data_IF_096347772425
#
_entry.id   IF_096347772425
#
_cell.length_a   1.000
_cell.length_b   1.000
_cell.length_c   1.000
_cell.angle_alpha   90.00
_cell.angle_beta   90.00
_cell.angle_gamma   90.00
#
_symmetry.space_group_name_H-M   'P 1'
#
loop_
_entity.id
_entity.type
_entity.pdbx_description
1 polymer ?
#
# COMPACT_ATOMS: atom_id res chain seq x y z
N UNK A 1 -2.26 -15.95 -13.79
CA UNK A 1 -2.47 -16.41 -12.83
C UNK A 1 -3.79 -16.19 -12.53
N UNK A 2 -4.58 -17.37 -11.64
CA UNK A 2 -5.81 -17.09 -11.16
C UNK A 2 -6.44 -15.61 -11.18
N UNK A 3 -5.12 -14.61 -9.85
CA UNK A 3 -5.73 -13.87 -10.07
C UNK A 3 -5.95 -12.88 -10.85
N UNK A 4 -5.23 -12.74 -11.67
CA UNK A 4 -5.09 -11.44 -12.75
C UNK A 4 -6.12 -12.05 -13.90
N UNK A 5 -6.38 -12.95 -14.00
CA UNK A 5 -7.75 -13.29 -15.15
C UNK A 5 -9.17 -12.78 -14.30
N UNK A 6 -8.79 -12.97 -13.17
CA UNK A 6 -10.12 -12.59 -12.11
C UNK A 6 -10.03 -11.14 -12.10
N UNK A 7 -8.82 -10.60 -11.57
CA UNK A 7 -8.65 -8.72 -12.38
C UNK A 7 -9.23 -8.37 -13.61
N UNK A 8 -8.79 -8.99 -14.58
CA UNK A 8 -8.95 -8.28 -15.97
C UNK A 8 -10.46 -8.83 -16.40
N UNK A 9 -11.00 -9.50 -15.76
CA UNK A 9 -12.70 -9.86 -16.53
C UNK A 9 -13.25 -8.81 -15.88
N UNK A 10 -12.85 -8.02 -14.36
CA UNK A 10 -13.82 -7.19 -13.56
C UNK A 10 -13.66 -5.89 -13.91
N UNK A 11 -12.22 -5.84 -13.94
CA UNK A 11 -12.18 -4.28 -14.68
C UNK A 11 -11.67 -4.03 -15.79
N UNK A 12 -11.20 -4.69 -16.77
CA UNK A 12 -10.01 -4.91 -18.03
C UNK A 12 -8.92 -4.56 -17.74
N UNK A 13 -8.41 -4.17 -16.35
CA UNK A 13 -7.38 -3.88 -16.26
C UNK A 13 -6.18 -5.12 -16.02
N UNK A 14 -4.81 -5.16 -16.66
CA UNK A 14 -3.77 -6.35 -16.71
C UNK A 14 -2.91 -5.69 -15.39
N UNK A 15 -3.34 -6.39 -14.26
CA UNK A 15 -1.98 -5.74 -13.02
C UNK A 15 -1.06 -6.47 -13.13
N UNK A 16 0.08 -5.62 -13.28
CA UNK A 16 1.63 -5.69 -13.23
C UNK A 16 2.44 -5.49 -11.92
N UNK A 17 1.49 -4.75 -11.08
CA UNK A 17 2.22 -4.64 -9.54
C UNK A 17 1.84 -6.15 -8.76
N UNK A 18 2.47 -6.36 -7.30
CA UNK A 18 2.50 -7.63 -6.97
C UNK A 18 2.57 -7.01 -5.73
N UNK A 19 2.06 -7.50 -4.53
CA UNK A 19 2.25 -7.07 -3.10
C UNK A 19 2.41 -8.70 -2.52
N UNK A 20 3.26 -9.03 -1.58
CA UNK A 20 3.28 -10.27 -1.34
C UNK A 20 2.77 -10.12 0.15
N UNK A 21 1.19 -11.57 0.39
CA UNK A 21 1.05 -11.26 1.91
C UNK A 21 1.88 -11.85 2.86
N UNK A 22 1.60 -10.61 4.10
CA UNK A 22 1.82 -10.84 5.20
C UNK A 22 3.53 -10.09 4.75
N UNK A 23 4.06 -9.35 3.95
CA UNK A 23 5.38 -9.19 3.48
C UNK A 23 6.27 -10.36 3.07
N UNK A 24 5.71 -11.07 3.26
CA UNK A 24 6.94 -12.55 3.13
C UNK A 24 6.73 -13.29 1.87
N UNK A 25 8.19 -13.07 1.49
CA UNK A 25 8.97 -13.18 0.30
C UNK A 25 10.20 -13.90 0.60
N UNK A 26 10.60 -14.84 -0.87
CA UNK A 26 11.86 -15.60 -1.18
C UNK A 26 12.45 -15.49 -2.41
N UNK A 27 13.87 -15.72 -2.89
CA UNK A 27 14.49 -15.62 -4.14
C UNK A 27 13.53 -16.01 -5.18
N UNK A 28 12.74 -16.85 -4.94
CA UNK A 28 12.48 -18.15 -5.95
C UNK A 28 10.83 -17.49 -6.08
N UNK A 29 9.86 -16.97 -5.30
CA UNK A 29 9.11 -15.80 -5.31
C UNK A 29 9.27 -14.65 -6.18
N UNK A 30 10.15 -14.41 -5.69
CA UNK A 30 10.78 -12.77 -6.64
C UNK A 30 10.95 -13.40 -7.62
N UNK A 31 11.76 -14.15 -8.45
CA UNK A 31 12.54 -14.98 -9.58
C UNK A 31 10.88 -15.13 -10.47
N UNK A 32 10.23 -16.15 -9.95
CA UNK A 32 8.71 -16.21 -10.42
C UNK A 32 7.94 -14.73 -10.68
N UNK A 33 7.83 -13.84 -10.33
CA UNK A 33 7.10 -12.81 -10.14
C UNK A 33 8.09 -11.73 -11.44
N UNK A 34 9.22 -11.71 -11.48
CA UNK A 34 9.92 -11.44 -12.23
C UNK A 34 10.11 -11.57 -13.35
N UNK A 35 9.93 -12.80 -13.94
CA UNK A 35 9.84 -13.86 -15.24
C UNK A 35 7.99 -13.52 -15.63
N UNK A 36 7.31 -12.93 -15.03
CA UNK A 36 5.95 -13.23 -15.45
C UNK A 36 5.48 -11.38 -15.46
N UNK A 37 6.90 -10.65 -15.77
CA UNK A 37 6.96 -9.32 -15.82
C UNK A 37 6.00 -8.73 -14.76
N UNK A 38 6.02 -9.05 -13.42
CA UNK A 38 5.76 -8.22 -12.16
C UNK A 38 6.79 -7.54 -11.99
N UNK A 39 6.11 -6.85 -10.79
CA UNK A 39 6.89 -5.66 -9.95
C UNK A 39 6.51 -5.93 -8.58
N UNK A 40 7.48 -6.40 -7.53
CA UNK A 40 7.00 -6.29 -6.54
C UNK A 40 7.42 -5.39 -5.50
N UNK A 41 6.18 -5.04 -4.95
CA UNK A 41 5.99 -3.70 -4.03
C UNK A 41 5.74 -4.04 -2.65
N UNK A 42 6.37 -3.30 -2.07
CA UNK A 42 6.47 -3.25 -0.26
C UNK A 42 5.71 -2.29 0.18
N UNK A 43 5.98 -1.78 1.42
CA UNK A 43 5.76 -0.61 2.00
C UNK A 43 7.19 -0.05 3.28
N UNK A 44 6.86 1.13 3.26
CA UNK A 44 7.98 1.82 4.39
C UNK A 44 7.33 2.10 5.39
N UNK A 45 5.92 2.14 5.46
CA UNK A 45 5.24 2.59 6.70
C UNK A 45 3.60 1.53 7.08
N UNK A 46 3.85 0.84 8.14
CA UNK A 46 2.95 -0.28 8.18
C UNK A 46 1.74 0.71 9.07
N UNK A 47 0.70 1.03 8.59
CA UNK A 47 -0.72 1.25 10.08
C UNK A 47 -0.74 0.67 11.03
N UNK A 48 -0.87 -1.00 10.92
CA UNK A 48 -0.99 -1.52 11.84
C UNK A 48 -2.46 -1.17 12.33
N UNK A 49 -3.17 -0.64 11.44
CA UNK A 49 -4.21 -0.81 11.13
C UNK A 49 -5.31 -2.23 11.62
N UNK A 50 -4.78 -3.24 11.38
CA UNK A 50 -5.93 -4.28 11.51
C UNK A 50 -5.34 -4.94 12.79
N UNK A 51 -4.74 -4.38 14.05
CA UNK A 51 -4.62 -5.05 14.97
C UNK A 51 -5.45 -3.84 15.79
N UNK A 52 -6.27 -3.39 15.39
CA UNK A 52 -7.46 -2.00 15.89
C UNK A 52 -7.04 -1.49 17.02
N UNK A 53 -5.59 -0.86 16.86
CA UNK A 53 -5.41 0.04 17.67
C UNK A 53 -5.40 1.42 18.56
N UNK A 54 -6.23 2.00 17.57
CA UNK A 54 -7.28 3.45 18.18
C UNK A 54 -6.96 3.71 16.67
N UNK A 55 -7.77 5.19 16.76
CA UNK A 55 -7.78 5.65 15.27
C UNK A 55 -6.48 6.79 15.19
N UNK A 56 -6.65 7.24 16.67
CA UNK A 56 -5.25 8.34 16.81
C UNK A 56 -3.84 7.83 16.89
N UNK A 57 -3.76 6.60 17.31
CA UNK A 57 -2.76 5.46 16.81
C UNK A 57 -2.02 5.46 15.52
N UNK A 58 -3.32 5.00 14.36
CA UNK A 58 -2.93 5.13 13.19
C UNK A 58 -2.52 6.59 12.63
N UNK A 59 -3.40 7.45 13.13
CA UNK A 59 -3.05 9.25 12.29
C UNK A 59 -1.64 9.05 12.99
N UNK A 60 -1.47 8.78 14.29
CA UNK A 60 -0.06 9.46 14.30
C UNK A 60 1.77 8.90 13.76
N UNK A 61 1.43 7.27 13.73
CA UNK A 61 2.00 6.45 13.16
C UNK A 61 2.72 7.10 11.79
N UNK A 62 1.32 7.14 11.30
CA UNK A 62 1.60 7.66 9.65
C UNK A 62 1.70 9.19 9.96
N UNK A 63 1.66 10.01 10.27
CA UNK A 63 2.08 11.39 10.34
C UNK A 63 3.27 11.92 10.87
N UNK A 64 3.82 11.09 11.96
CA UNK A 64 5.37 11.16 12.30
C UNK A 64 6.12 10.65 11.71
N UNK A 65 5.42 9.67 11.51
CA UNK A 65 6.93 8.63 10.61
C UNK A 65 7.17 9.18 8.89
N UNK A 66 6.08 9.74 8.47
CA UNK A 66 6.40 10.34 6.79
C UNK A 66 7.58 10.63 6.60
N UNK A 67 8.10 10.34 5.46
CA UNK A 67 8.95 10.94 4.82
C UNK A 67 8.69 11.40 2.93
N UNK A 68 9.70 11.73 2.48
CA UNK A 68 9.42 11.96 0.82
C UNK A 68 9.56 10.30 0.36
N UNK A 69 8.41 9.90 -0.46
CA UNK A 69 8.50 8.60 -1.73
C UNK A 69 8.04 7.67 -0.36
N UNK A 70 7.53 7.89 1.15
CA UNK A 70 6.88 6.78 1.48
C UNK A 70 5.40 5.96 1.27
N UNK A 71 5.41 5.01 1.16
CA UNK A 71 4.39 3.92 0.54
C UNK A 71 3.99 3.72 1.87
N UNK A 72 2.43 3.75 2.03
CA UNK A 72 1.43 3.48 3.47
C UNK A 72 0.71 2.33 3.30
N UNK A 73 1.00 1.61 4.11
CA UNK A 73 0.35 0.40 4.11
C UNK A 73 -0.83 0.50 5.08
N UNK A 74 -2.08 0.24 4.54
CA UNK A 74 -3.35 0.12 5.18
C UNK A 74 -4.46 -1.06 4.70
N UNK A 75 -5.86 -1.27 5.21
CA UNK A 75 -6.65 -2.61 4.93
C UNK A 75 -7.84 -2.24 5.25
N UNK A 76 -8.55 -2.29 3.73
CA UNK A 76 -10.39 -1.94 3.68
C UNK A 76 -10.61 -2.35 5.16
N UNK A 77 -10.45 -3.41 5.35
CA UNK A 77 -11.09 -4.41 6.62
C UNK A 77 -11.06 -3.83 7.81
N UNK A 78 -9.88 -3.04 8.14
CA UNK A 78 -10.08 -2.80 9.43
C UNK A 78 -10.49 -1.52 9.70
N UNK A 79 -11.50 -1.68 10.32
CA UNK A 79 -12.40 -0.41 11.42
C UNK A 79 -12.33 0.92 11.27
N UNK A 80 -11.29 0.99 11.89
CA UNK A 80 -10.99 2.49 12.06
C UNK A 80 -9.98 3.23 11.37
N UNK A 81 -9.85 2.65 9.84
CA UNK A 81 -9.28 3.47 8.98
C UNK A 81 -9.81 4.60 8.21
N UNK A 82 -11.08 4.11 8.18
CA UNK A 82 -11.81 4.93 7.33
C UNK A 82 -12.09 6.00 7.81
N UNK A 83 -11.89 5.83 9.26
CA UNK A 83 -12.25 7.18 10.37
C UNK A 83 -10.77 8.41 10.47
N UNK A 84 -9.73 7.41 10.43
CA UNK A 84 -8.45 7.90 10.14
C UNK A 84 -7.88 8.87 8.99
N UNK A 85 -8.45 7.81 8.30
CA UNK A 85 -8.45 8.35 6.35
C UNK A 85 -8.57 10.28 6.48
N UNK A 86 -9.18 10.64 6.37
CA UNK A 86 -9.41 11.96 6.38
C UNK A 86 -8.39 12.96 7.02
N UNK A 87 -8.05 12.44 8.30
CA UNK A 87 -7.43 13.51 9.03
C UNK A 87 -5.66 13.42 8.84
N UNK A 88 -5.20 11.49 8.61
CA UNK A 88 -4.07 11.58 7.89
C UNK A 88 -3.78 12.36 6.23
N UNK A 89 -4.85 12.30 5.52
CA UNK A 89 -5.00 13.39 4.17
C UNK A 89 -4.77 14.66 4.69
N UNK A 90 -5.32 15.22 5.54
CA UNK A 90 -5.37 16.91 6.02
C UNK A 90 -3.51 17.23 6.16
N UNK A 91 -3.42 16.03 7.70
CA UNK A 91 -1.91 16.66 7.92
C UNK A 91 -1.28 16.24 6.96
N UNK A 92 -1.00 15.04 5.89
CA UNK A 92 0.01 15.40 4.99
C UNK A 92 0.12 16.49 4.55
N UNK A 93 -1.03 17.21 3.76
CA UNK A 93 -1.14 17.81 2.81
C UNK A 93 -0.64 19.45 3.54
N UNK A 94 -1.02 19.30 4.73
CA UNK A 94 -0.71 20.38 5.61
C UNK A 94 0.80 20.62 5.67
N UNK A 95 1.93 19.45 5.70
CA UNK A 95 2.67 19.10 5.52
C UNK A 95 3.59 19.04 3.89
N UNK A 96 2.95 19.76 3.07
CA UNK A 96 3.43 20.22 2.17
C UNK A 96 3.31 18.25 0.55
N UNK A 97 3.30 17.37 1.56
CA UNK A 97 2.84 16.13 0.44
C UNK A 97 1.75 15.65 -0.38
N UNK A 98 1.82 15.69 -1.65
CA UNK A 98 1.33 15.03 -2.58
C UNK A 98 0.96 13.37 -3.03
N UNK A 99 -0.27 12.86 -2.72
CA UNK A 99 -0.72 11.56 -2.83
C UNK A 99 -0.50 11.28 -4.42
N UNK A 100 -0.18 9.87 -4.41
CA UNK A 100 0.01 9.45 -6.18
C UNK A 100 -0.26 8.20 -5.76
N UNK A 101 -0.40 7.19 -7.15
CA UNK A 101 -0.15 5.75 -7.45
C UNK A 101 1.07 5.24 -6.85
N UNK A 102 1.42 4.19 -6.06
CA UNK A 102 2.68 3.74 -6.03
C UNK A 102 3.54 3.74 -7.45
N UNK A 103 2.82 3.37 -8.51
CA UNK A 103 3.70 3.92 -10.17
C UNK A 103 4.22 5.61 -9.99
N UNK A 104 3.31 6.33 -9.66
CA UNK A 104 3.92 7.89 -9.26
C UNK A 104 4.98 7.84 -8.66
N UNK A 105 5.09 7.25 -7.68
CA UNK A 105 5.97 7.14 -6.48
C UNK A 105 7.28 6.92 -7.07
N UNK A 106 7.02 5.67 -7.40
CA UNK A 106 8.17 4.50 -7.28
C UNK A 106 8.97 5.46 -9.08
N UNK A 107 8.40 6.08 -10.06
CA UNK A 107 8.92 6.29 -11.50
C UNK A 107 9.11 5.20 -12.59
N UNK A 108 7.80 4.18 -12.27
CA UNK A 108 7.86 2.82 -13.16
C UNK A 108 7.16 3.07 -13.70
#
# INVERSE_FOLDING_TARGET
MRTDALIKNISGLSPYLFRPPYGEYNQAVLNTLASLGYISIMWTIDSLDWKNPGVDKIISRIVENIEPGAIVLMHQSAPQTAEALPEIIANLKEKGYSFGTVTQVMDI
#
